data_IF_071569740195
#
_entry.id   IF_071569740195
#
_cell.length_a   1.000
_cell.length_b   1.000
_cell.length_c   1.000
_cell.angle_alpha   90.00
_cell.angle_beta   90.00
_cell.angle_gamma   90.00
#
_symmetry.space_group_name_H-M   'P 1'
#
loop_
_entity.id
_entity.type
_entity.pdbx_description
1 polymer ?
#
# COMPACT_ATOMS: atom_id res chain seq x y z
N UNK A 1 0.31 6.34 -4.41
CA UNK A 1 0.94 7.05 -3.47
C UNK A 1 1.91 7.99 -3.81
N UNK A 2 2.55 7.60 -4.75
CA UNK A 2 3.84 8.55 -5.42
C UNK A 2 3.29 9.22 -6.07
N UNK A 3 2.59 9.31 -7.11
CA UNK A 3 1.24 10.68 -7.51
C UNK A 3 0.84 11.02 -6.64
N UNK A 4 -0.04 11.30 -5.31
CA UNK A 4 -0.50 11.84 -4.88
C UNK A 4 0.10 12.52 -4.12
N UNK A 5 1.77 12.40 -3.78
CA UNK A 5 2.89 12.67 -2.94
C UNK A 5 3.67 14.01 -3.75
N UNK A 6 3.87 13.54 -5.26
CA UNK A 6 3.79 14.39 -6.24
C UNK A 6 2.96 15.63 -6.65
N UNK A 7 1.72 15.43 -6.67
CA UNK A 7 0.95 16.58 -6.60
C UNK A 7 0.48 17.14 -5.37
N UNK A 8 0.57 16.76 -4.36
CA UNK A 8 0.58 17.56 -3.01
C UNK A 8 1.81 18.19 -2.51
N UNK A 9 2.80 17.77 -3.38
CA UNK A 9 4.09 18.73 -2.95
C UNK A 9 4.78 18.14 -1.76
N UNK A 10 4.42 16.87 -1.42
CA UNK A 10 5.07 16.52 0.21
C UNK A 10 5.56 14.92 -0.50
N UNK A 11 6.35 13.96 0.72
CA UNK A 11 6.92 13.29 0.85
C UNK A 11 5.86 11.83 0.93
N UNK A 12 6.05 10.99 0.64
CA UNK A 12 5.15 9.97 0.46
C UNK A 12 5.16 9.11 2.18
N UNK A 13 6.09 9.74 3.06
CA UNK A 13 5.84 9.04 4.09
C UNK A 13 4.84 10.28 4.86
N UNK A 14 5.19 11.47 4.27
CA UNK A 14 4.06 12.34 4.96
C UNK A 14 2.57 12.08 4.03
N UNK A 15 2.18 11.99 3.12
CA UNK A 15 1.17 10.61 2.58
C UNK A 15 0.52 9.95 3.03
N UNK A 16 1.46 8.65 3.54
CA UNK A 16 1.35 7.48 4.40
C UNK A 16 0.70 7.69 6.16
N UNK A 17 1.30 9.06 6.41
CA UNK A 17 0.99 9.90 7.62
C UNK A 17 -0.50 9.67 8.00
N UNK A 18 -0.51 10.84 6.52
CA UNK A 18 -1.84 11.45 6.64
C UNK A 18 -3.25 10.25 6.29
N UNK A 19 -2.85 9.00 5.49
CA UNK A 19 -3.62 7.91 5.11
C UNK A 19 -4.00 6.92 6.53
N UNK A 20 -3.10 6.94 7.24
CA UNK A 20 -2.74 6.24 8.42
C UNK A 20 -3.22 7.30 9.49
N UNK A 21 -3.69 8.34 9.95
CA UNK A 21 -4.32 9.17 10.69
C UNK A 21 -3.16 9.73 11.83
N UNK A 22 -1.97 9.76 11.63
CA UNK A 22 -1.20 9.98 12.51
C UNK A 22 -0.54 10.95 12.90
N UNK A 23 -0.09 11.42 14.14
CA UNK A 23 0.43 12.82 14.40
C UNK A 23 1.79 13.31 13.50
N UNK A 24 1.72 14.38 13.29
CA UNK A 24 3.30 15.10 12.57
C UNK A 24 2.78 15.56 11.65
N UNK A 25 1.94 15.52 10.97
CA UNK A 25 1.16 16.30 9.99
C UNK A 25 0.15 17.55 9.82
N UNK A 26 0.98 18.82 10.00
CA UNK A 26 -0.20 20.09 9.77
C UNK A 26 -1.65 19.83 9.09
N UNK A 27 -2.71 20.65 9.88
CA UNK A 27 -4.17 20.59 9.16
C UNK A 27 -3.99 20.51 7.43
N UNK A 28 -3.41 22.37 7.44
CA UNK A 28 -3.27 22.58 5.72
C UNK A 28 -2.92 21.23 5.24
N UNK A 29 -1.85 20.93 5.27
CA UNK A 29 -0.55 19.76 4.60
C UNK A 29 -1.71 18.47 4.35
N UNK A 30 -2.30 18.02 4.97
CA UNK A 30 -3.36 17.14 5.64
C UNK A 30 -4.46 17.53 4.75
N UNK A 31 -5.09 18.17 4.83
CA UNK A 31 -6.22 18.51 4.17
C UNK A 31 -6.15 18.44 2.51
N UNK A 32 -4.67 19.41 1.99
CA UNK A 32 -4.09 19.47 0.46
C UNK A 32 -3.86 18.42 0.34
N UNK A 33 -3.03 16.62 0.81
CA UNK A 33 -2.96 15.62 0.38
C UNK A 33 -4.49 14.97 0.61
N UNK A 34 -5.49 15.06 1.22
CA UNK A 34 -6.81 14.62 0.84
C UNK A 34 -7.53 14.98 -0.52
N UNK A 35 -6.76 16.34 -0.78
CA UNK A 35 -7.95 17.17 -2.03
C UNK A 35 -7.26 16.15 -3.21
N UNK A 36 -5.98 16.32 -3.11
CA UNK A 36 -5.51 15.40 -4.11
C UNK A 36 -5.27 14.13 -4.24
N UNK A 37 -5.72 13.71 -3.30
CA UNK A 37 -6.03 12.20 -3.29
C UNK A 37 -7.90 11.71 -3.42
N UNK A 38 -8.52 12.70 -3.54
CA UNK A 38 -9.95 12.39 -4.03
C UNK A 38 -9.77 13.06 -5.59
N UNK A 39 -8.97 13.80 -6.01
CA UNK A 39 -8.69 14.42 -7.36
C UNK A 39 -8.57 13.56 -8.42
N UNK A 40 -7.39 12.86 -7.42
CA UNK A 40 -6.32 11.52 -8.69
C UNK A 40 -7.62 10.09 -8.25
N UNK A 41 -8.89 10.34 -7.76
CA UNK A 41 -9.73 8.73 -7.31
C UNK A 41 -8.59 8.11 -7.01
N UNK A 42 -7.15 8.34 -5.73
CA UNK A 42 -6.75 7.51 -5.21
C UNK A 42 -7.15 6.19 -4.95
N UNK A 43 -7.19 5.01 -5.03
CA UNK A 43 -7.73 4.11 -4.90
C UNK A 43 -6.36 3.52 -3.65
N UNK A 44 -6.56 3.41 -2.48
CA UNK A 44 -5.09 2.54 -1.42
C UNK A 44 -5.18 1.36 -1.86
N UNK A 45 -4.12 1.12 -2.17
CA UNK A 45 -3.36 -0.35 -2.71
C UNK A 45 -3.71 -1.19 -1.45
N UNK A 46 -3.80 -2.51 -1.32
CA UNK A 46 -4.35 -3.41 -0.16
C UNK A 46 -2.81 -3.19 0.84
N UNK A 47 -2.49 -3.16 2.07
CA UNK A 47 -1.09 -3.15 3.09
C UNK A 47 -0.61 -4.55 2.30
N UNK A 48 0.81 -4.00 1.89
CA UNK A 48 1.65 -5.18 1.70
C UNK A 48 1.69 -6.27 2.64
N UNK A 49 1.86 -7.66 2.79
CA UNK A 49 1.48 -8.68 3.96
C UNK A 49 2.80 -8.00 4.74
N UNK A 50 3.93 -7.13 4.42
CA UNK A 50 4.04 -6.37 5.78
C UNK A 50 3.97 -5.21 6.71
N UNK A 51 2.76 -4.67 6.15
CA UNK A 51 2.26 -3.43 6.40
C UNK A 51 0.59 -4.25 7.67
N UNK A 52 0.53 -5.32 7.62
CA UNK A 52 -0.39 -5.78 8.15
C UNK A 52 0.17 -5.26 9.54
N UNK A 53 -0.62 -5.17 10.13
CA UNK A 53 -0.57 -4.78 12.13
C UNK A 53 -0.39 -5.78 13.00
N UNK A 54 0.56 -6.17 13.34
CA UNK A 54 1.38 -6.87 14.30
C UNK A 54 0.52 -7.73 15.33
N UNK A 55 -0.63 -7.79 14.90
CA UNK A 55 -1.93 -8.45 15.52
C UNK A 55 -2.25 -10.31 14.91
N UNK A 56 -2.38 -11.18 15.76
CA UNK A 56 -2.77 -12.50 15.12
C UNK A 56 -3.27 -12.63 14.36
N UNK A 57 -2.66 -12.18 12.62
CA UNK A 57 -3.37 -12.94 11.23
C UNK A 57 -3.02 -14.37 11.07
N UNK A 58 -4.22 -14.85 10.96
CA UNK A 58 -4.14 -16.28 10.49
C UNK A 58 -4.20 -16.28 8.59
N UNK A 59 -3.24 -16.58 8.25
CA UNK A 59 -3.17 -16.49 6.96
C UNK A 59 -3.88 -18.42 6.32
N UNK A 60 -4.63 -18.29 5.40
CA UNK A 60 -4.73 -19.70 4.75
C UNK A 60 -3.94 -19.87 3.30
N UNK A 61 -3.37 -20.81 3.19
CA UNK A 61 -2.01 -21.44 2.08
C UNK A 61 -2.87 -22.20 1.63
N UNK A 62 -3.60 -22.11 0.43
CA UNK A 62 -3.93 -23.82 -0.03
C UNK A 62 -2.76 -24.08 -1.06
N UNK A 63 -2.18 -24.99 -0.47
CA UNK A 63 -0.85 -26.08 -1.49
C UNK A 63 -2.27 -26.52 -2.12
N UNK A 64 -2.16 -26.52 -3.50
CA UNK A 64 -2.69 -28.09 -4.37
C UNK A 64 -1.36 -28.17 -4.86
N UNK A 65 -0.94 -29.53 -4.73
CA UNK A 65 0.30 -30.22 -4.81
C UNK A 65 -0.82 -30.61 -6.33
N UNK A 66 -0.36 -30.28 -7.53
CA UNK A 66 -0.90 -30.36 -8.84
C UNK A 66 0.89 -32.01 -9.14
N UNK A 67 0.07 -33.10 -9.21
CA UNK A 67 1.39 -33.80 -9.46
C UNK A 67 1.80 -33.96 -10.75
N UNK A 68 3.04 -33.95 -10.99
CA UNK A 68 3.56 -34.08 -12.73
C UNK A 68 2.97 -33.61 -14.14
N UNK A 69 4.00 -32.87 -14.33
CA UNK A 69 5.06 -33.81 -15.18
C UNK A 69 6.18 -32.54 -16.43
N UNK A 70 7.65 -33.15 -15.82
CA UNK A 70 8.40 -32.74 -16.83
C UNK A 70 9.09 -30.92 -17.32
N UNK A 71 9.94 -30.33 -16.76
CA UNK A 71 10.54 -29.41 -17.64
C UNK A 71 12.08 -30.34 -17.83
N UNK A 72 11.86 -30.70 -19.68
CA UNK A 72 12.89 -31.22 -19.95
C UNK A 72 13.67 -29.95 -20.88
N UNK A 73 14.14 -28.73 -20.28
CA UNK A 73 14.71 -28.03 -20.71
C UNK A 73 15.51 -27.05 -19.86
N UNK A 74 17.00 -27.74 -19.54
CA UNK A 74 18.24 -26.97 -18.65
C UNK A 74 19.07 -27.08 -20.04
N UNK A 75 19.18 -25.68 -21.12
CA UNK A 75 20.22 -25.42 -21.64
C UNK A 75 21.60 -24.78 -20.41
#
# INVERSE_FOLDING_TARGET
>A
MKDVAREAGVSIATVSLVFNRKPGVGRETRERVLSVARDLDYRRPLPNGNDVPKGRTVRFLKISRHGHTVNRDHD
#
